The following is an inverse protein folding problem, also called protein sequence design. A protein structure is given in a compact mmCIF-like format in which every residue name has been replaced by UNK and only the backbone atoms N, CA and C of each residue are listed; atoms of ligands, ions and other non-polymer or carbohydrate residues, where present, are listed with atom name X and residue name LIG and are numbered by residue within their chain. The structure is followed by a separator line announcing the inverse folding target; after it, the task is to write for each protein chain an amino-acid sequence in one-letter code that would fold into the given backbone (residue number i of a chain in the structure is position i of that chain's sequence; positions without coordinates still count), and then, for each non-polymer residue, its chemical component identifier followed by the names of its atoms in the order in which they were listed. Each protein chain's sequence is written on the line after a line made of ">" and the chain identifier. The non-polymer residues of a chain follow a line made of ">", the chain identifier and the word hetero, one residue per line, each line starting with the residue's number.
data_IF_391111642501
#
_entry.id   IF_391111642501
#
_cell.length_a   1.000
_cell.length_b   1.000
_cell.length_c   1.000
_cell.angle_alpha   90.00
_cell.angle_beta   90.00
_cell.angle_gamma   90.00
#
_symmetry.space_group_name_H-M   'P 1'
#
loop_
_entity.id
_entity.type
_entity.pdbx_description
1 polymer ?
#
# COMPACT_ATOMS: atom_id res chain seq x y z
N UNK A 9 1.45 -2.75 -12.87
CA UNK A 9 2.10 -2.01 -13.93
C UNK A 9 1.45 -2.32 -15.28
N UNK A 10 0.74 -3.43 -15.35
CA UNK A 10 0.07 -3.83 -16.58
C UNK A 10 -1.36 -4.28 -16.30
N UNK A 11 -1.57 -4.95 -15.18
CA UNK A 11 -2.89 -5.43 -14.79
C UNK A 11 -3.03 -5.50 -13.27
N UNK A 12 -1.94 -5.88 -12.61
CA UNK A 12 -1.93 -6.00 -11.15
C UNK A 12 -2.43 -4.72 -10.50
N UNK A 13 -1.94 -3.59 -10.99
CA UNK A 13 -2.33 -2.28 -10.46
C UNK A 13 -3.02 -1.44 -11.53
N UNK A 14 -2.97 -1.91 -12.77
CA UNK A 14 -3.59 -1.20 -13.88
C UNK A 14 -5.09 -1.46 -13.94
N UNK A 15 -5.52 -2.56 -13.30
CA UNK A 15 -6.93 -2.91 -13.28
C UNK A 15 -7.76 -1.85 -12.57
N UNK A 16 -7.09 -1.04 -11.76
CA UNK A 16 -7.76 0.03 -11.02
C UNK A 16 -8.04 1.23 -11.90
N UNK A 17 -7.21 1.40 -12.94
CA UNK A 17 -7.38 2.51 -13.87
C UNK A 17 -8.81 2.58 -14.40
N UNK A 18 -9.26 1.48 -15.02
CA UNK A 18 -10.61 1.39 -15.58
C UNK A 18 -11.69 1.34 -14.49
N UNK A 19 -11.25 1.22 -13.24
CA UNK A 19 -12.18 1.16 -12.12
C UNK A 19 -12.03 2.38 -11.21
N UNK A 20 -12.48 3.54 -11.72
CA UNK A 20 -12.41 4.81 -10.99
C UNK A 20 -13.37 4.84 -9.80
N UNK A 21 -14.22 3.82 -9.70
CA UNK A 21 -15.18 3.74 -8.62
C UNK A 21 -14.48 3.83 -7.27
N UNK A 22 -13.22 3.45 -7.23
CA UNK A 22 -12.44 3.48 -6.00
C UNK A 22 -12.05 4.92 -5.64
N UNK A 23 -11.68 5.69 -6.65
CA UNK A 23 -11.30 7.08 -6.45
C UNK A 23 -12.52 7.98 -6.31
N UNK A 24 -13.64 7.54 -6.86
CA UNK A 24 -14.88 8.29 -6.81
C UNK A 24 -15.57 8.11 -5.46
N UNK A 25 -15.55 6.87 -4.96
CA UNK A 25 -16.18 6.56 -3.68
C UNK A 25 -15.41 7.20 -2.53
N UNK A 26 -14.09 7.19 -2.64
CA UNK A 26 -13.24 7.77 -1.60
C UNK A 26 -13.29 9.30 -1.65
N UNK A 27 -13.23 9.86 -2.85
CA UNK A 27 -13.27 11.31 -3.01
C UNK A 27 -14.60 11.87 -2.53
N UNK A 28 -15.66 11.08 -2.66
CA UNK A 28 -16.99 11.51 -2.24
C UNK A 28 -17.16 11.35 -0.73
N UNK A 29 -16.59 10.29 -0.17
CA UNK A 29 -16.67 10.03 1.26
C UNK A 29 -15.69 10.91 2.03
N UNK A 30 -14.40 10.66 1.84
CA UNK A 30 -13.37 11.42 2.51
C UNK A 30 -13.59 12.93 2.33
N UNK A 31 -13.47 13.38 1.07
CA UNK A 31 -13.66 14.79 0.79
C UNK A 31 -12.47 15.40 0.06
N UNK A 32 -11.34 15.48 0.76
CA UNK A 32 -10.12 16.05 0.17
C UNK A 32 -8.97 15.99 1.16
N UNK A 33 -9.28 16.16 2.44
CA UNK A 33 -8.27 16.13 3.48
C UNK A 33 -7.45 14.84 3.42
N UNK A 34 -8.14 13.71 3.57
CA UNK A 34 -7.48 12.41 3.53
C UNK A 34 -7.23 11.97 2.10
N UNK A 35 -8.15 12.32 1.20
CA UNK A 35 -8.02 11.97 -0.20
C UNK A 35 -6.78 12.60 -0.82
N UNK A 36 -6.34 13.71 -0.23
CA UNK A 36 -5.17 14.43 -0.72
C UNK A 36 -3.92 13.55 -0.62
N UNK A 37 -3.56 13.18 0.60
CA UNK A 37 -2.39 12.34 0.83
C UNK A 37 -2.43 11.09 -0.05
N UNK A 38 -3.41 10.24 0.20
CA UNK A 38 -3.57 9.00 -0.58
C UNK A 38 -3.65 9.31 -2.07
N UNK A 39 -4.09 10.51 -2.40
CA UNK A 39 -4.21 10.90 -3.80
C UNK A 39 -2.86 11.19 -4.43
N UNK A 40 -2.06 12.01 -3.78
CA UNK A 40 -0.75 12.37 -4.29
C UNK A 40 0.23 11.21 -4.13
N UNK A 41 -0.02 10.36 -3.14
CA UNK A 41 0.84 9.21 -2.88
C UNK A 41 0.85 8.26 -4.08
N UNK A 42 -0.33 7.99 -4.62
CA UNK A 42 -0.44 7.10 -5.77
C UNK A 42 0.34 7.64 -6.97
N UNK A 43 0.44 8.96 -7.05
CA UNK A 43 1.16 9.61 -8.14
C UNK A 43 2.62 9.14 -8.17
N UNK A 44 3.37 9.48 -7.12
CA UNK A 44 4.76 9.11 -7.02
C UNK A 44 4.91 7.60 -6.79
N UNK A 45 3.88 7.00 -6.21
CA UNK A 45 3.90 5.56 -5.94
C UNK A 45 4.23 4.77 -7.20
N UNK A 46 3.47 5.01 -8.26
CA UNK A 46 3.68 4.31 -9.52
C UNK A 46 4.83 4.94 -10.31
N UNK A 47 5.09 6.22 -10.03
CA UNK A 47 6.16 6.94 -10.71
C UNK A 47 7.51 6.28 -10.45
N UNK A 48 7.62 5.60 -9.31
CA UNK A 48 8.85 4.91 -8.95
C UNK A 48 9.26 3.90 -10.00
N UNK A 49 8.30 3.47 -10.82
CA UNK A 49 8.56 2.50 -11.88
C UNK A 49 9.73 2.95 -12.74
N UNK A 50 10.57 1.99 -13.13
CA UNK A 50 11.73 2.29 -13.96
C UNK A 50 12.04 1.13 -14.90
N UNK A 51 13.17 1.23 -15.60
CA UNK A 51 13.57 0.19 -16.54
C UNK A 51 14.98 0.46 -17.08
N UNK A 52 15.10 1.55 -17.85
CA UNK A 52 16.38 1.92 -18.43
C UNK A 52 17.46 2.06 -17.36
N UNK A 53 18.69 2.24 -17.78
CA UNK A 53 19.81 2.38 -16.85
C UNK A 53 19.61 3.59 -15.94
N UNK A 54 18.75 4.50 -16.35
CA UNK A 54 18.47 5.70 -15.58
C UNK A 54 18.13 5.34 -14.13
N UNK A 55 17.55 4.15 -13.94
CA UNK A 55 17.19 3.69 -12.61
C UNK A 55 18.41 3.64 -11.70
N UNK A 56 19.55 3.25 -12.25
CA UNK A 56 20.78 3.15 -11.49
C UNK A 56 21.26 4.54 -11.05
N UNK A 57 20.85 5.57 -11.78
CA UNK A 57 21.23 6.93 -11.47
C UNK A 57 20.38 7.49 -10.33
N UNK A 58 19.11 7.11 -10.31
CA UNK A 58 18.19 7.57 -9.27
C UNK A 58 18.45 6.85 -7.95
N UNK A 59 18.90 5.61 -8.04
CA UNK A 59 19.20 4.81 -6.86
C UNK A 59 20.23 5.49 -5.98
N UNK A 60 21.04 6.35 -6.59
CA UNK A 60 22.08 7.08 -5.86
C UNK A 60 21.50 7.75 -4.62
N UNK A 61 20.36 8.42 -4.80
CA UNK A 61 19.70 9.10 -3.70
C UNK A 61 18.27 8.61 -3.53
N UNK A 62 17.84 8.46 -2.26
CA UNK A 62 16.50 7.99 -1.96
C UNK A 62 15.46 9.07 -2.26
N UNK A 63 15.13 9.21 -3.55
CA UNK A 63 14.16 10.21 -3.98
C UNK A 63 12.73 9.72 -3.73
N UNK A 64 12.36 8.65 -4.44
CA UNK A 64 11.02 8.08 -4.31
C UNK A 64 10.72 7.72 -2.86
N UNK A 65 11.77 7.41 -2.10
CA UNK A 65 11.62 7.04 -0.70
C UNK A 65 11.22 8.25 0.14
N UNK A 66 11.93 9.36 -0.05
CA UNK A 66 11.65 10.59 0.69
C UNK A 66 10.24 11.09 0.39
N UNK A 67 9.85 11.01 -0.88
CA UNK A 67 8.52 11.45 -1.29
C UNK A 67 7.44 10.49 -0.82
N UNK A 68 7.76 9.20 -0.85
CA UNK A 68 6.81 8.17 -0.43
C UNK A 68 6.59 8.22 1.08
N UNK A 69 7.68 8.22 1.83
CA UNK A 69 7.61 8.26 3.29
C UNK A 69 6.99 9.58 3.76
N UNK A 70 7.14 10.63 2.94
CA UNK A 70 6.60 11.93 3.27
C UNK A 70 5.08 11.93 3.23
N UNK A 71 4.53 11.32 2.17
CA UNK A 71 3.08 11.25 2.01
C UNK A 71 2.48 10.13 2.86
N UNK A 72 3.23 9.03 2.97
CA UNK A 72 2.79 7.88 3.75
C UNK A 72 2.37 8.31 5.16
N UNK A 73 3.21 9.12 5.80
CA UNK A 73 2.92 9.60 7.14
C UNK A 73 1.75 10.58 7.13
N UNK A 74 1.53 11.21 5.99
CA UNK A 74 0.44 12.18 5.84
C UNK A 74 -0.92 11.48 5.91
N UNK A 75 -1.15 10.57 4.98
CA UNK A 75 -2.40 9.83 4.92
C UNK A 75 -2.62 9.02 6.20
N UNK A 76 -1.53 8.58 6.81
CA UNK A 76 -1.60 7.79 8.04
C UNK A 76 -1.85 8.70 9.24
N UNK A 77 -1.46 9.96 9.12
CA UNK A 77 -1.64 10.92 10.19
C UNK A 77 -3.07 11.46 10.21
N UNK A 78 -3.63 11.66 9.03
CA UNK A 78 -4.99 12.17 8.90
C UNK A 78 -6.01 11.07 9.18
N UNK A 79 -5.70 9.86 8.72
CA UNK A 79 -6.60 8.72 8.92
C UNK A 79 -6.63 8.30 10.38
N UNK A 80 -5.46 8.22 11.00
CA UNK A 80 -5.36 7.83 12.41
C UNK A 80 -6.01 8.88 13.30
N UNK A 81 -5.94 10.14 12.88
CA UNK A 81 -6.52 11.24 13.65
C UNK A 81 -8.04 11.19 13.60
N UNK A 82 -8.59 11.06 12.39
CA UNK A 82 -10.04 11.01 12.22
C UNK A 82 -10.60 9.68 12.69
N UNK A 83 -9.75 8.65 12.69
CA UNK A 83 -10.15 7.32 13.13
C UNK A 83 -10.43 7.30 14.63
N UNK A 84 -9.45 7.75 15.41
CA UNK A 84 -9.58 7.79 16.86
C UNK A 84 -10.86 8.50 17.27
N UNK A 85 -11.22 9.53 16.52
CA UNK A 85 -12.44 10.31 16.81
C UNK A 85 -13.67 9.58 16.28
N UNK A 86 -13.48 8.75 15.28
CA UNK A 86 -14.58 8.00 14.68
C UNK A 86 -14.97 6.81 15.55
N UNK A 87 -13.97 6.15 16.13
CA UNK A 87 -14.21 5.00 16.99
C UNK A 87 -15.17 5.36 18.12
N UNK A 88 -15.20 6.64 18.47
CA UNK A 88 -16.07 7.11 19.55
C UNK A 88 -17.52 6.71 19.28
N UNK A 89 -17.86 6.53 18.00
CA UNK A 89 -19.21 6.16 17.61
C UNK A 89 -19.18 5.05 16.56
N UNK A 90 -20.22 4.22 16.55
CA UNK A 90 -20.31 3.12 15.59
C UNK A 90 -21.66 3.13 14.88
N UNK A 91 -21.99 2.03 14.22
CA UNK A 91 -23.25 1.91 13.50
C UNK A 91 -24.44 1.97 14.46
N UNK A 92 -25.62 2.34 13.92
CA UNK A 92 -26.85 2.44 14.71
C UNK A 92 -27.37 1.08 15.16
N UNK A 93 -26.71 0.50 16.16
CA UNK A 93 -27.09 -0.79 16.69
C UNK A 93 -26.77 -0.91 18.18
N UNK A 94 -25.48 -1.06 18.48
CA UNK A 94 -25.04 -1.18 19.86
C UNK A 94 -25.74 -2.34 20.57
N UNK A 95 -25.21 -3.54 20.39
CA UNK A 95 -25.79 -4.73 21.01
C UNK A 95 -24.79 -5.89 20.99
N UNK A 96 -24.46 -6.37 19.80
CA UNK A 96 -23.53 -7.47 19.65
C UNK A 96 -22.72 -7.33 18.35
N UNK A 97 -23.41 -6.92 17.29
CA UNK A 97 -22.75 -6.76 15.99
C UNK A 97 -21.52 -5.87 16.10
N UNK A 98 -21.61 -4.83 16.93
CA UNK A 98 -20.50 -3.91 17.12
C UNK A 98 -19.22 -4.66 17.46
N UNK A 99 -19.37 -5.87 18.00
CA UNK A 99 -18.23 -6.69 18.36
C UNK A 99 -17.36 -6.99 17.15
N UNK A 100 -17.98 -7.00 15.97
CA UNK A 100 -17.27 -7.27 14.73
C UNK A 100 -16.52 -6.05 14.25
N UNK A 101 -16.97 -4.86 14.68
CA UNK A 101 -16.35 -3.61 14.29
C UNK A 101 -14.93 -3.51 14.87
N UNK A 102 -14.70 -4.19 15.99
CA UNK A 102 -13.40 -4.17 16.64
C UNK A 102 -12.39 -4.97 15.83
N UNK A 103 -12.82 -6.10 15.30
CA UNK A 103 -11.95 -6.96 14.51
C UNK A 103 -11.79 -6.41 13.09
N UNK A 104 -12.88 -5.86 12.54
CA UNK A 104 -12.86 -5.31 11.20
C UNK A 104 -11.69 -4.35 11.03
N UNK A 105 -11.64 -3.32 11.87
CA UNK A 105 -10.57 -2.33 11.81
C UNK A 105 -9.21 -2.99 11.98
N UNK A 106 -9.16 -4.04 12.79
CA UNK A 106 -7.92 -4.77 13.04
C UNK A 106 -7.30 -5.24 11.74
N UNK A 107 -8.14 -5.63 10.79
CA UNK A 107 -7.68 -6.11 9.49
C UNK A 107 -7.14 -4.96 8.65
N UNK A 108 -8.03 -4.03 8.30
CA UNK A 108 -7.64 -2.88 7.49
C UNK A 108 -6.46 -2.15 8.10
N UNK A 109 -6.34 -2.22 9.42
CA UNK A 109 -5.25 -1.56 10.13
C UNK A 109 -3.92 -2.21 9.79
N UNK A 110 -3.81 -3.50 10.08
CA UNK A 110 -2.58 -4.25 9.81
C UNK A 110 -2.20 -4.17 8.32
N UNK A 111 -3.20 -3.93 7.48
CA UNK A 111 -2.98 -3.84 6.04
C UNK A 111 -2.29 -2.52 5.69
N UNK A 112 -2.64 -1.46 6.41
CA UNK A 112 -2.06 -0.14 6.18
C UNK A 112 -0.55 -0.15 6.45
N UNK A 113 -0.19 -0.36 7.71
CA UNK A 113 1.21 -0.39 8.08
C UNK A 113 2.01 -1.41 7.28
N UNK A 114 1.38 -2.56 7.04
CA UNK A 114 2.04 -3.63 6.28
C UNK A 114 2.60 -3.10 4.96
N UNK A 115 1.72 -2.54 4.14
CA UNK A 115 2.13 -2.00 2.84
C UNK A 115 3.04 -0.78 3.02
N UNK A 116 2.60 0.16 3.85
CA UNK A 116 3.39 1.37 4.12
C UNK A 116 4.82 1.02 4.46
N UNK A 117 5.01 0.33 5.59
CA UNK A 117 6.34 -0.06 6.03
C UNK A 117 7.08 -0.80 4.92
N UNK A 118 6.35 -1.60 4.16
CA UNK A 118 6.94 -2.37 3.06
C UNK A 118 7.49 -1.44 1.98
N UNK A 119 6.86 -0.29 1.83
CA UNK A 119 7.28 0.69 0.83
C UNK A 119 8.70 1.17 1.10
N UNK A 120 8.88 1.87 2.23
CA UNK A 120 10.19 2.38 2.60
C UNK A 120 11.25 1.29 2.53
N UNK A 121 10.87 0.07 2.90
CA UNK A 121 11.79 -1.05 2.87
C UNK A 121 12.23 -1.40 1.46
N UNK A 122 11.28 -1.38 0.53
CA UNK A 122 11.58 -1.70 -0.87
C UNK A 122 12.67 -0.78 -1.42
N UNK A 123 12.60 0.50 -1.06
CA UNK A 123 13.58 1.47 -1.51
C UNK A 123 14.88 1.35 -0.73
N UNK A 124 14.78 1.37 0.59
CA UNK A 124 15.94 1.26 1.46
C UNK A 124 16.79 0.04 1.10
N UNK A 125 16.11 -1.03 0.68
CA UNK A 125 16.80 -2.26 0.30
C UNK A 125 17.35 -2.16 -1.11
N UNK A 126 16.47 -1.89 -2.07
CA UNK A 126 16.86 -1.76 -3.47
C UNK A 126 18.04 -0.80 -3.61
N UNK A 127 18.03 0.26 -2.82
CA UNK A 127 19.09 1.26 -2.86
C UNK A 127 20.33 0.76 -2.12
N UNK A 128 20.12 0.21 -0.93
CA UNK A 128 21.24 -0.29 -0.15
C UNK A 128 21.95 -1.45 -0.82
N UNK A 129 21.23 -2.15 -1.68
CA UNK A 129 21.80 -3.29 -2.39
C UNK A 129 22.64 -2.83 -3.59
N UNK A 130 22.02 -2.06 -4.48
CA UNK A 130 22.70 -1.55 -5.66
C UNK A 130 23.87 -0.65 -5.27
N UNK A 131 23.64 0.22 -4.30
CA UNK A 131 24.69 1.14 -3.83
C UNK A 131 25.91 0.37 -3.36
N UNK A 132 25.72 -0.88 -2.97
CA UNK A 132 26.81 -1.72 -2.50
C UNK A 132 27.59 -2.31 -3.67
N UNK A 133 26.94 -2.42 -4.83
CA UNK A 133 27.58 -2.95 -6.02
C UNK A 133 28.06 -1.83 -6.94
N UNK A 134 27.13 -1.06 -7.47
CA UNK A 134 27.46 0.05 -8.36
C UNK A 134 28.11 -0.46 -9.64
N UNK A 135 27.45 -1.38 -10.32
CA UNK A 135 27.98 -1.94 -11.55
C UNK A 135 27.28 -3.21 -11.96
N UNK A 136 25.97 -3.27 -11.74
CA UNK A 136 25.18 -4.44 -12.10
C UNK A 136 24.15 -4.10 -13.18
N UNK A 137 23.25 -5.03 -13.43
CA UNK A 137 22.21 -4.84 -14.44
C UNK A 137 21.03 -4.06 -13.86
N UNK A 138 19.93 -4.05 -14.60
CA UNK A 138 18.73 -3.33 -14.16
C UNK A 138 17.48 -4.21 -14.32
N UNK A 139 17.43 -4.97 -15.40
CA UNK A 139 16.30 -5.85 -15.67
C UNK A 139 16.18 -6.91 -14.59
N UNK A 140 17.30 -7.54 -14.25
CA UNK A 140 17.31 -8.59 -13.22
C UNK A 140 16.63 -8.10 -11.94
N UNK A 141 16.80 -6.83 -11.63
CA UNK A 141 16.20 -6.24 -10.44
C UNK A 141 14.81 -5.69 -10.75
N UNK A 142 14.58 -5.34 -12.00
CA UNK A 142 13.29 -4.81 -12.43
C UNK A 142 12.22 -5.88 -12.40
N UNK A 143 12.57 -7.07 -12.90
CA UNK A 143 11.63 -8.18 -12.92
C UNK A 143 10.89 -8.31 -11.59
N UNK A 144 11.63 -8.25 -10.50
CA UNK A 144 11.05 -8.37 -9.17
C UNK A 144 10.51 -7.02 -8.70
N UNK A 145 11.09 -5.95 -9.21
CA UNK A 145 10.67 -4.60 -8.83
C UNK A 145 9.30 -4.28 -9.41
N UNK A 146 8.93 -4.96 -10.50
CA UNK A 146 7.65 -4.75 -11.14
C UNK A 146 6.54 -5.43 -10.36
N UNK A 147 6.72 -6.71 -10.05
CA UNK A 147 5.72 -7.46 -9.30
C UNK A 147 5.63 -6.98 -7.86
N UNK A 148 6.78 -6.86 -7.21
CA UNK A 148 6.84 -6.41 -5.83
C UNK A 148 6.07 -5.10 -5.66
N UNK A 149 6.44 -4.09 -6.42
CA UNK A 149 5.78 -2.79 -6.35
C UNK A 149 4.33 -2.89 -6.79
N UNK A 150 4.05 -3.84 -7.68
CA UNK A 150 2.69 -4.04 -8.19
C UNK A 150 1.75 -4.46 -7.06
N UNK A 151 2.18 -5.44 -6.27
CA UNK A 151 1.38 -5.94 -5.16
C UNK A 151 1.41 -4.96 -3.99
N UNK A 152 2.57 -4.31 -3.80
CA UNK A 152 2.73 -3.35 -2.71
C UNK A 152 1.87 -2.11 -2.95
N UNK A 153 1.81 -1.67 -4.20
CA UNK A 153 1.01 -0.50 -4.56
C UNK A 153 -0.46 -0.86 -4.70
N UNK A 154 -0.73 -2.09 -5.09
CA UNK A 154 -2.10 -2.56 -5.26
C UNK A 154 -2.78 -2.74 -3.91
N UNK A 155 -2.08 -3.37 -2.98
CA UNK A 155 -2.62 -3.61 -1.64
C UNK A 155 -2.93 -2.29 -0.94
N UNK A 156 -1.91 -1.45 -0.77
CA UNK A 156 -2.09 -0.17 -0.12
C UNK A 156 -3.24 0.62 -0.75
N UNK A 157 -3.47 0.39 -2.03
CA UNK A 157 -4.54 1.06 -2.76
C UNK A 157 -5.90 0.49 -2.37
N UNK A 158 -6.10 -0.78 -2.70
CA UNK A 158 -7.37 -1.45 -2.39
C UNK A 158 -7.67 -1.38 -0.89
N UNK A 159 -6.62 -1.23 -0.09
CA UNK A 159 -6.77 -1.15 1.36
C UNK A 159 -7.23 0.25 1.78
N UNK A 160 -6.58 1.26 1.22
CA UNK A 160 -6.93 2.64 1.54
C UNK A 160 -8.42 2.89 1.37
N UNK A 161 -9.01 2.28 0.35
CA UNK A 161 -10.43 2.43 0.09
C UNK A 161 -11.26 1.58 1.05
N UNK A 162 -11.04 0.27 1.00
CA UNK A 162 -11.77 -0.65 1.86
C UNK A 162 -11.71 -0.19 3.32
N UNK A 163 -10.67 0.53 3.67
CA UNK A 163 -10.49 1.03 5.03
C UNK A 163 -11.30 2.29 5.24
N UNK A 164 -11.21 3.22 4.30
CA UNK A 164 -11.93 4.48 4.39
C UNK A 164 -13.44 4.25 4.28
N UNK A 165 -13.81 3.14 3.65
CA UNK A 165 -15.22 2.80 3.47
C UNK A 165 -15.89 2.55 4.83
N UNK A 166 -15.21 1.82 5.69
CA UNK A 166 -15.74 1.50 7.02
C UNK A 166 -15.83 2.76 7.87
N UNK A 167 -14.90 3.69 7.65
CA UNK A 167 -14.88 4.93 8.41
C UNK A 167 -16.07 5.81 8.04
N UNK A 168 -16.60 5.61 6.84
CA UNK A 168 -17.75 6.38 6.39
C UNK A 168 -19.03 5.93 7.06
N UNK A 169 -19.09 4.64 7.41
CA UNK A 169 -20.26 4.08 8.06
C UNK A 169 -20.26 4.39 9.56
N UNK A 170 -19.08 4.31 10.17
CA UNK A 170 -18.94 4.57 11.59
C UNK A 170 -19.45 5.98 11.94
N UNK A 171 -19.43 6.86 10.95
CA UNK A 171 -19.90 8.23 11.15
C UNK A 171 -21.35 8.26 11.60
N UNK A 172 -22.05 7.16 11.37
CA UNK A 172 -23.46 7.05 11.76
C UNK A 172 -23.67 7.50 13.20
N UNK A 173 -23.39 6.60 14.13
CA UNK A 173 -23.55 6.92 15.54
C UNK A 173 -24.15 5.78 16.34
N UNK A 174 -23.41 5.30 17.33
CA UNK A 174 -23.89 4.20 18.16
C UNK A 174 -24.03 4.64 19.62
N UNK A 175 -24.24 3.67 20.51
CA UNK A 175 -24.39 3.96 21.93
C UNK A 175 -23.41 3.15 22.77
N UNK A 176 -23.71 1.87 22.94
CA UNK A 176 -22.84 0.99 23.72
C UNK A 176 -21.53 0.72 22.99
N UNK A 177 -21.63 0.45 21.69
CA UNK A 177 -20.45 0.19 20.90
C UNK A 177 -19.41 1.29 21.01
N UNK A 178 -19.87 2.49 21.34
CA UNK A 178 -18.97 3.64 21.48
C UNK A 178 -17.78 3.29 22.36
N UNK A 179 -18.00 2.43 23.35
CA UNK A 179 -16.95 2.01 24.26
C UNK A 179 -16.03 1.00 23.62
N UNK A 180 -16.60 0.10 22.82
CA UNK A 180 -15.84 -0.92 22.13
C UNK A 180 -14.97 -0.32 21.03
N UNK A 181 -15.48 0.74 20.41
CA UNK A 181 -14.74 1.40 19.34
C UNK A 181 -13.33 1.74 19.74
N UNK A 182 -13.18 2.49 20.83
CA UNK A 182 -11.87 2.89 21.32
C UNK A 182 -10.97 1.66 21.54
N UNK A 183 -11.60 0.53 21.84
CA UNK A 183 -10.86 -0.70 22.08
C UNK A 183 -10.27 -1.24 20.78
N UNK A 184 -10.97 -1.02 19.68
CA UNK A 184 -10.52 -1.48 18.37
C UNK A 184 -9.09 -1.02 18.09
N UNK A 185 -8.87 0.29 18.15
CA UNK A 185 -7.55 0.84 17.91
C UNK A 185 -6.54 0.35 18.95
N UNK A 186 -7.04 -0.04 20.11
CA UNK A 186 -6.19 -0.55 21.18
C UNK A 186 -5.80 -2.01 20.93
N UNK A 187 -6.65 -2.71 20.19
CA UNK A 187 -6.39 -4.12 19.89
C UNK A 187 -5.41 -4.25 18.74
N UNK A 188 -5.33 -3.23 17.91
CA UNK A 188 -4.42 -3.23 16.76
C UNK A 188 -2.99 -2.96 17.21
N UNK A 189 -2.74 -1.74 17.67
CA UNK A 189 -1.40 -1.36 18.13
C UNK A 189 -1.47 -0.72 19.51
N UNK A 190 -0.45 -0.97 20.32
CA UNK A 190 -0.40 -0.41 21.66
C UNK A 190 0.96 0.16 22.01
N UNK A 191 1.92 -0.74 22.28
CA UNK A 191 3.29 -0.35 22.63
C UNK A 191 4.04 0.26 21.45
N UNK A 192 3.92 -0.37 20.29
CA UNK A 192 4.58 0.12 19.09
C UNK A 192 4.12 1.53 18.74
N UNK A 193 4.48 1.98 17.54
CA UNK A 193 4.11 3.31 17.08
C UNK A 193 3.23 3.24 15.83
N UNK A 194 1.94 3.04 16.03
CA UNK A 194 0.99 2.96 14.92
C UNK A 194 1.18 1.65 14.15
N UNK A 195 2.27 1.57 13.40
CA UNK A 195 2.58 0.39 12.61
C UNK A 195 3.87 -0.28 13.09
N UNK A 196 4.94 0.49 13.11
CA UNK A 196 6.23 -0.04 13.55
C UNK A 196 7.32 1.01 13.52
N UNK A 197 7.13 2.09 14.26
CA UNK A 197 8.11 3.17 14.31
C UNK A 197 8.49 3.62 12.91
N UNK A 198 7.49 3.92 12.10
CA UNK A 198 7.72 4.38 10.73
C UNK A 198 8.72 5.52 10.69
N UNK A 199 8.73 6.32 11.75
CA UNK A 199 9.64 7.46 11.84
C UNK A 199 11.08 7.03 11.57
N UNK A 200 11.47 5.89 12.13
CA UNK A 200 12.82 5.36 11.95
C UNK A 200 13.17 5.26 10.47
N UNK A 201 12.15 5.15 9.63
CA UNK A 201 12.36 5.04 8.19
C UNK A 201 12.72 6.40 7.59
N UNK A 202 12.07 7.44 8.07
CA UNK A 202 12.31 8.79 7.58
C UNK A 202 13.79 9.16 7.69
N UNK A 203 14.48 8.50 8.60
CA UNK A 203 15.91 8.76 8.81
C UNK A 203 16.75 8.07 7.74
N UNK A 204 16.46 6.79 7.49
CA UNK A 204 17.20 6.05 6.48
C UNK A 204 17.05 6.64 5.10
N UNK A 205 15.82 7.05 4.75
CA UNK A 205 15.55 7.63 3.44
C UNK A 205 16.44 8.85 3.20
N UNK A 206 16.88 9.49 4.28
CA UNK A 206 17.73 10.66 4.18
C UNK A 206 19.18 10.27 3.93
N UNK A 207 19.51 9.03 4.28
CA UNK A 207 20.87 8.52 4.09
C UNK A 207 21.34 8.75 2.66
N UNK A 208 20.69 8.09 1.71
CA UNK A 208 21.05 8.24 0.32
C UNK A 208 22.52 7.92 0.07
N UNK A 209 23.09 8.55 -0.96
CA UNK A 209 24.49 8.32 -1.30
C UNK A 209 24.93 9.26 -2.43
N UNK A 210 25.11 10.54 -2.09
CA UNK A 210 25.54 11.56 -3.06
C UNK A 210 26.98 11.36 -3.51
N UNK A 211 27.24 11.64 -4.79
CA UNK A 211 28.58 11.49 -5.36
C UNK A 211 29.23 12.85 -5.55
N UNK A 212 28.78 13.57 -6.57
CA UNK A 212 29.33 14.90 -6.87
C UNK A 212 28.22 15.87 -7.24
N UNK A 213 27.32 15.42 -8.11
CA UNK A 213 26.21 16.26 -8.54
C UNK A 213 25.30 15.51 -9.53
N UNK A 214 25.18 14.20 -9.31
CA UNK A 214 24.35 13.36 -10.17
C UNK A 214 23.65 12.27 -9.37
N UNK A 215 23.56 12.49 -8.06
CA UNK A 215 22.91 11.52 -7.17
C UNK A 215 21.44 11.35 -7.52
N UNK A 216 20.90 12.31 -8.28
CA UNK A 216 19.50 12.27 -8.68
C UNK A 216 19.37 12.47 -10.18
N UNK A 217 19.65 13.69 -10.64
CA UNK A 217 19.56 14.01 -12.06
C UNK A 217 18.22 13.58 -12.64
N UNK A 218 17.19 13.62 -11.80
CA UNK A 218 15.84 13.22 -12.24
C UNK A 218 15.43 14.01 -13.48
N UNK A 219 16.01 15.19 -13.66
CA UNK A 219 15.68 16.01 -14.81
C UNK A 219 15.75 15.24 -16.11
N UNK A 220 16.96 14.78 -16.46
CA UNK A 220 17.15 14.03 -17.70
C UNK A 220 16.72 12.58 -17.51
N UNK A 221 16.83 12.08 -16.28
CA UNK A 221 16.46 10.70 -15.98
C UNK A 221 14.99 10.45 -16.30
N UNK A 222 14.12 11.26 -15.74
CA UNK A 222 12.68 11.14 -15.96
C UNK A 222 12.37 11.08 -17.46
N UNK A 223 13.21 11.73 -18.25
CA UNK A 223 13.03 11.76 -19.70
C UNK A 223 12.94 10.34 -20.27
N UNK A 224 14.03 9.59 -20.16
CA UNK A 224 14.07 8.23 -20.66
C UNK A 224 13.34 7.28 -19.72
N UNK A 225 13.24 7.67 -18.44
CA UNK A 225 12.57 6.85 -17.45
C UNK A 225 11.18 6.43 -17.92
N UNK A 226 10.30 7.42 -18.08
CA UNK A 226 8.94 7.16 -18.54
C UNK A 226 8.93 6.73 -20.00
N UNK A 227 9.92 7.19 -20.76
CA UNK A 227 10.03 6.85 -22.18
C UNK A 227 10.14 5.35 -22.37
N UNK A 228 11.16 4.76 -21.74
CA UNK A 228 11.40 3.33 -21.85
C UNK A 228 10.33 2.54 -21.09
N UNK A 229 10.03 2.98 -19.87
CA UNK A 229 9.03 2.32 -19.05
C UNK A 229 7.70 2.21 -19.78
N UNK A 230 7.26 3.33 -20.37
CA UNK A 230 6.00 3.34 -21.09
C UNK A 230 6.14 2.78 -22.50
N UNK A 231 7.36 2.83 -23.04
CA UNK A 231 7.62 2.32 -24.38
C UNK A 231 7.07 0.91 -24.54
N UNK A 232 7.39 0.04 -23.59
CA UNK A 232 6.93 -1.34 -23.62
C UNK A 232 7.45 -2.13 -22.42
N UNK A 233 8.65 -1.77 -21.97
CA UNK A 233 9.26 -2.43 -20.83
C UNK A 233 9.67 -3.86 -21.18
N UNK A 234 10.81 -4.30 -20.65
CA UNK A 234 11.30 -5.64 -20.91
C UNK A 234 11.47 -6.42 -19.61
N UNK A 235 10.36 -6.88 -19.06
CA UNK A 235 10.38 -7.63 -17.81
C UNK A 235 9.06 -8.37 -17.58
N UNK A 236 7.98 -7.59 -17.43
CA UNK A 236 6.67 -8.16 -17.21
C UNK A 236 6.74 -9.37 -16.29
N UNK A 237 7.56 -9.27 -15.25
CA UNK A 237 7.72 -10.37 -14.30
C UNK A 237 8.23 -11.62 -14.99
N UNK A 238 9.51 -11.63 -15.33
CA UNK A 238 10.11 -12.78 -16.00
C UNK A 238 10.67 -13.77 -14.98
N UNK A 239 10.26 -13.62 -13.73
CA UNK A 239 10.72 -14.49 -12.66
C UNK A 239 12.24 -14.58 -12.64
N UNK A 240 12.88 -13.58 -12.04
CA UNK A 240 14.34 -13.55 -11.96
C UNK A 240 14.80 -12.80 -10.71
N UNK A 241 14.74 -13.48 -9.57
CA UNK A 241 15.15 -12.88 -8.31
C UNK A 241 16.62 -12.47 -8.35
N UNK A 242 16.86 -11.16 -8.47
CA UNK A 242 18.23 -10.64 -8.52
C UNK A 242 18.68 -10.17 -7.14
N UNK A 243 17.88 -9.29 -6.53
CA UNK A 243 18.20 -8.76 -5.22
C UNK A 243 17.85 -9.76 -4.13
N UNK A 244 16.71 -10.41 -4.27
CA UNK A 244 16.25 -11.40 -3.29
C UNK A 244 16.24 -10.81 -1.89
N UNK A 245 16.09 -9.49 -1.81
CA UNK A 245 16.06 -8.80 -0.52
C UNK A 245 14.66 -8.28 -0.20
N UNK A 246 14.14 -7.45 -1.10
CA UNK A 246 12.81 -6.87 -0.93
C UNK A 246 11.73 -7.90 -1.21
N UNK A 247 12.00 -8.78 -2.17
CA UNK A 247 11.05 -9.82 -2.55
C UNK A 247 10.58 -10.60 -1.32
N UNK A 248 11.46 -10.76 -0.35
CA UNK A 248 11.14 -11.48 0.86
C UNK A 248 9.98 -10.82 1.60
N UNK A 249 9.97 -9.49 1.62
CA UNK A 249 8.92 -8.74 2.29
C UNK A 249 7.56 -9.04 1.67
N UNK A 250 7.43 -8.78 0.37
CA UNK A 250 6.19 -9.02 -0.34
C UNK A 250 5.80 -10.49 -0.28
N UNK A 251 6.80 -11.36 -0.23
CA UNK A 251 6.58 -12.80 -0.17
C UNK A 251 5.93 -13.19 1.14
N UNK A 252 6.60 -12.87 2.25
CA UNK A 252 6.09 -13.19 3.57
C UNK A 252 4.84 -12.39 3.89
N UNK A 253 4.71 -11.23 3.25
CA UNK A 253 3.56 -10.36 3.45
C UNK A 253 2.34 -10.88 2.71
N UNK A 254 2.51 -11.14 1.42
CA UNK A 254 1.43 -11.64 0.58
C UNK A 254 0.77 -12.87 1.22
N UNK A 255 1.56 -13.63 1.97
CA UNK A 255 1.06 -14.82 2.64
C UNK A 255 0.08 -14.46 3.75
N UNK A 256 0.49 -13.53 4.61
CA UNK A 256 -0.37 -13.09 5.71
C UNK A 256 -1.53 -12.26 5.20
N UNK A 257 -1.38 -11.69 4.01
CA UNK A 257 -2.43 -10.87 3.42
C UNK A 257 -3.77 -11.59 3.46
N UNK A 258 -3.76 -12.89 3.21
CA UNK A 258 -4.97 -13.69 3.22
C UNK A 258 -5.67 -13.60 4.57
N UNK A 259 -4.90 -13.50 5.63
CA UNK A 259 -5.44 -13.40 6.98
C UNK A 259 -6.14 -12.07 7.19
N UNK A 260 -5.63 -11.03 6.54
CA UNK A 260 -6.21 -9.70 6.66
C UNK A 260 -7.47 -9.57 5.81
N UNK A 261 -7.31 -9.73 4.49
CA UNK A 261 -8.44 -9.63 3.58
C UNK A 261 -9.58 -10.55 4.03
N UNK A 262 -9.23 -11.63 4.72
CA UNK A 262 -10.23 -12.57 5.21
C UNK A 262 -11.07 -11.97 6.33
N UNK A 263 -10.40 -11.60 7.42
CA UNK A 263 -11.09 -11.01 8.56
C UNK A 263 -11.80 -9.72 8.16
N UNK A 264 -11.19 -8.97 7.25
CA UNK A 264 -11.77 -7.72 6.78
C UNK A 264 -12.98 -7.97 5.90
N UNK A 265 -12.96 -9.08 5.18
CA UNK A 265 -14.06 -9.44 4.29
C UNK A 265 -15.25 -9.98 5.07
N UNK A 266 -15.01 -11.00 5.88
CA UNK A 266 -16.05 -11.61 6.69
C UNK A 266 -16.73 -10.56 7.58
N UNK A 267 -15.92 -9.68 8.16
CA UNK A 267 -16.45 -8.62 9.02
C UNK A 267 -17.24 -7.60 8.23
N UNK A 268 -16.60 -7.02 7.21
CA UNK A 268 -17.24 -6.02 6.37
C UNK A 268 -18.61 -6.51 5.88
N UNK A 269 -18.68 -7.79 5.57
CA UNK A 269 -19.93 -8.40 5.09
C UNK A 269 -21.09 -8.04 6.01
N UNK A 270 -20.93 -8.31 7.30
CA UNK A 270 -21.96 -8.01 8.28
C UNK A 270 -21.93 -6.54 8.67
N UNK A 271 -20.75 -5.95 8.66
CA UNK A 271 -20.59 -4.54 9.01
C UNK A 271 -21.44 -3.66 8.11
N UNK A 272 -21.36 -3.89 6.80
CA UNK A 272 -22.13 -3.11 5.83
C UNK A 272 -23.54 -3.67 5.69
N UNK A 273 -23.74 -4.90 6.18
CA UNK A 273 -25.05 -5.54 6.09
C UNK A 273 -26.08 -4.80 6.95
N UNK A 274 -25.59 -4.15 8.00
CA UNK A 274 -26.47 -3.41 8.90
C UNK A 274 -26.96 -2.11 8.25
N UNK A 275 -26.00 -1.27 7.83
CA UNK A 275 -26.30 0.01 7.19
C UNK A 275 -26.88 -0.17 5.79
N UNK A 276 -26.37 -1.17 5.06
CA UNK A 276 -26.85 -1.45 3.71
C UNK A 276 -26.63 -2.91 3.35
N UNK A 277 -26.49 -3.18 2.06
CA UNK A 277 -26.27 -4.55 1.58
C UNK A 277 -25.94 -4.56 0.09
N UNK A 278 -25.31 -3.49 -0.38
CA UNK A 278 -24.94 -3.39 -1.78
C UNK A 278 -23.43 -3.31 -1.95
N UNK A 279 -22.74 -3.00 -0.86
CA UNK A 279 -21.28 -2.89 -0.88
C UNK A 279 -20.65 -4.13 -1.51
N UNK A 280 -20.99 -5.30 -0.98
CA UNK A 280 -20.46 -6.56 -1.49
C UNK A 280 -20.79 -6.72 -2.97
N UNK A 281 -21.84 -6.06 -3.42
CA UNK A 281 -22.26 -6.13 -4.82
C UNK A 281 -21.27 -5.39 -5.71
N UNK A 282 -21.18 -4.08 -5.53
CA UNK A 282 -20.28 -3.26 -6.34
C UNK A 282 -18.83 -3.67 -6.10
N UNK A 283 -18.56 -4.28 -4.95
CA UNK A 283 -17.21 -4.72 -4.61
C UNK A 283 -16.89 -6.05 -5.28
N UNK A 284 -17.93 -6.82 -5.58
CA UNK A 284 -17.75 -8.11 -6.22
C UNK A 284 -17.06 -7.97 -7.58
N UNK A 285 -17.30 -6.85 -8.24
CA UNK A 285 -16.69 -6.58 -9.54
C UNK A 285 -16.36 -5.10 -9.70
N UNK A 286 -16.02 -4.45 -8.59
CA UNK A 286 -15.68 -3.05 -8.63
C UNK A 286 -14.76 -2.64 -7.49
N UNK A 287 -14.12 -3.61 -6.87
CA UNK A 287 -13.21 -3.35 -5.77
C UNK A 287 -11.83 -2.95 -6.28
N UNK A 288 -11.30 -3.74 -7.20
CA UNK A 288 -9.98 -3.48 -7.78
C UNK A 288 -9.61 -4.53 -8.81
N UNK A 289 -10.01 -5.78 -8.55
CA UNK A 289 -9.71 -6.88 -9.46
C UNK A 289 -10.18 -8.21 -8.88
N UNK A 290 -10.16 -8.30 -7.55
CA UNK A 290 -10.58 -9.52 -6.86
C UNK A 290 -9.63 -10.68 -7.17
N UNK A 291 -8.39 -10.34 -7.52
CA UNK A 291 -7.39 -11.35 -7.83
C UNK A 291 -7.92 -12.37 -8.82
N UNK A 292 -8.07 -11.95 -10.08
CA UNK A 292 -8.57 -12.83 -11.13
C UNK A 292 -7.63 -14.01 -11.34
N UNK A 293 -7.92 -15.12 -10.67
CA UNK A 293 -7.10 -16.32 -10.79
C UNK A 293 -5.65 -16.04 -10.41
N UNK A 294 -5.31 -16.32 -9.17
CA UNK A 294 -3.95 -16.10 -8.68
C UNK A 294 -3.49 -14.67 -8.97
N UNK A 295 -2.21 -14.41 -8.73
CA UNK A 295 -1.65 -13.09 -8.97
C UNK A 295 -0.41 -13.18 -9.86
N UNK A 296 -0.01 -12.04 -10.41
CA UNK A 296 1.15 -12.01 -11.29
C UNK A 296 0.92 -12.74 -12.60
N UNK A 297 1.29 -12.11 -13.70
CA UNK A 297 1.12 -12.71 -15.02
C UNK A 297 2.03 -13.92 -15.20
N UNK A 298 3.27 -13.79 -14.75
CA UNK A 298 4.25 -14.88 -14.87
C UNK A 298 4.81 -15.24 -13.50
N UNK A 299 5.54 -14.31 -12.90
CA UNK A 299 6.14 -14.53 -11.58
C UNK A 299 5.07 -14.59 -10.49
N UNK A 300 4.46 -15.75 -10.34
CA UNK A 300 3.41 -15.93 -9.32
C UNK A 300 3.87 -15.40 -7.97
N UNK A 301 2.90 -15.15 -7.07
CA UNK A 301 3.17 -14.64 -5.73
C UNK A 301 3.87 -15.67 -4.84
N UNK A 302 5.19 -15.74 -4.95
CA UNK A 302 5.97 -16.69 -4.16
C UNK A 302 5.57 -16.63 -2.69
N UNK A 303 5.39 -17.81 -2.08
CA UNK A 303 5.01 -17.92 -0.66
C UNK A 303 6.13 -17.49 0.27
N UNK A 304 7.36 -17.90 -0.05
CA UNK A 304 8.51 -17.55 0.78
C UNK A 304 9.81 -17.80 0.01
N UNK A 305 9.83 -18.86 -0.79
CA UNK A 305 11.01 -19.21 -1.57
C UNK A 305 12.14 -19.71 -0.67
N UNK A 306 11.76 -20.22 0.50
CA UNK A 306 12.74 -20.72 1.46
C UNK A 306 13.76 -19.64 1.82
N UNK A 307 14.72 -20.01 2.66
CA UNK A 307 15.75 -19.07 3.09
C UNK A 307 17.14 -19.69 2.96
#
# INVERSE_FOLDING_TARGET
>A
HHHHHHHHKVEQAVETEPEPELRQQTEWQSGQRWELALGRFWDYLRWVQTLSEQVQEELLSSQVTQELRALMDETMKELKAYKSELEEQLTPVAEETRARLSKELQAAQARLGADMEDVCGRLVQYRGEVQAMLGQSTEELRVRLASHLRKLRKRLLRDADDLQKRLAVYQAGAREGAERGLSAIRERLGPLVEQGRVRAATVGSLAGQPLQERAQAWGERLRARMEEMGSRTRDRLDEVKEQVAEVRAKLEEQAQQIRLQAEAAQARLKSRFEPLAEDMQRQWAGQVEKVQAAEGTSAAPVPSDNH
#
